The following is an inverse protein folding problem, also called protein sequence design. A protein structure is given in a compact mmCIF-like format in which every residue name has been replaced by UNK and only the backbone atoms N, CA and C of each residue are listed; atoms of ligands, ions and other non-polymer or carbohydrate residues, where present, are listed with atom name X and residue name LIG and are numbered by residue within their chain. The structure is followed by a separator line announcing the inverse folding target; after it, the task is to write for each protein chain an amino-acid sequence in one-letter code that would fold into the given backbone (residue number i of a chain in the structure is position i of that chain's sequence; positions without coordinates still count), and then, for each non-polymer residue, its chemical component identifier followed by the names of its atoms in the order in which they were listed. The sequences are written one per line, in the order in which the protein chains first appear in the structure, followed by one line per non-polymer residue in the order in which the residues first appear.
data_IF_118595819568
#
_entry.id   IF_118595819568
#
_cell.length_a   1.000
_cell.length_b   1.000
_cell.length_c   1.000
_cell.angle_alpha   90.00
_cell.angle_beta   90.00
_cell.angle_gamma   90.00
#
_symmetry.space_group_name_H-M   'P 1'
#
loop_
_entity.id
_entity.type
_entity.pdbx_description
1 polymer ?
#
# COMPACT_ATOMS: atom_id res chain seq x y z
N UNK A 1 -69.80 26.37 39.03
CA UNK A 1 -68.85 26.39 40.78
C UNK A 1 -69.02 24.86 40.55
N UNK A 2 -68.03 24.12 40.46
CA UNK A 2 -67.50 23.31 41.12
C UNK A 2 -65.90 23.19 40.74
N UNK A 3 -65.33 23.20 41.89
CA UNK A 3 -63.54 23.32 42.18
C UNK A 3 -62.93 22.34 41.84
N UNK A 4 -61.85 22.18 40.39
CA UNK A 4 -60.81 21.83 41.02
C UNK A 4 -59.94 20.54 40.60
N UNK A 5 -58.28 20.45 40.74
CA UNK A 5 -57.64 20.35 39.16
C UNK A 5 -57.01 19.11 39.14
N UNK A 6 -56.41 18.43 37.80
CA UNK A 6 -55.00 17.64 37.51
C UNK A 6 -54.27 18.02 36.62
N UNK A 7 -52.90 18.18 37.20
CA UNK A 7 -51.50 18.02 36.70
C UNK A 7 -51.54 16.59 36.14
N UNK A 8 -50.77 16.96 34.77
CA UNK A 8 -49.64 15.60 34.39
C UNK A 8 -49.10 15.98 32.76
N UNK A 9 -47.99 16.82 32.99
CA UNK A 9 -46.59 16.04 32.59
C UNK A 9 -46.54 16.32 31.10
N UNK A 10 -46.10 17.87 30.72
CA UNK A 10 -45.17 17.49 29.72
C UNK A 10 -44.39 15.87 29.86
N UNK A 11 -44.12 15.34 29.15
CA UNK A 11 -43.04 14.64 28.34
C UNK A 11 -42.78 14.02 26.96
N UNK A 12 -41.65 14.48 26.36
CA UNK A 12 -41.23 14.88 25.52
C UNK A 12 -40.80 13.72 24.60
N UNK A 13 -41.39 13.24 23.67
CA UNK A 13 -40.66 12.16 22.77
C UNK A 13 -39.77 13.20 21.02
N UNK A 14 -38.41 13.36 21.92
CA UNK A 14 -37.54 13.17 20.92
C UNK A 14 -37.28 11.97 20.50
N UNK A 15 -37.49 11.30 19.97
CA UNK A 15 -36.97 9.99 19.51
C UNK A 15 -35.69 10.07 18.64
N UNK A 16 -34.93 9.85 19.52
CA UNK A 16 -33.35 9.78 18.94
C UNK A 16 -33.26 8.76 17.66
N UNK A 17 -33.29 9.30 16.55
CA UNK A 17 -32.97 8.57 15.95
C UNK A 17 -31.19 8.00 15.90
N UNK A 18 -30.95 7.40 17.04
CA UNK A 18 -29.69 6.67 17.27
C UNK A 18 -29.33 5.91 16.09
N UNK A 19 -28.30 6.51 15.27
CA UNK A 19 -27.15 6.03 14.04
C UNK A 19 -26.97 4.72 15.01
N UNK A 20 -27.34 3.60 14.87
CA UNK A 20 -26.20 2.39 15.16
C UNK A 20 -25.37 2.41 14.30
N UNK A 21 -24.35 2.84 14.75
CA UNK A 21 -22.85 3.01 14.49
C UNK A 21 -22.72 1.11 14.45
N UNK A 22 -22.93 0.49 13.04
CA UNK A 22 -22.78 -0.60 12.73
C UNK A 22 -21.43 -1.85 14.18
N UNK A 23 -21.83 -2.66 14.39
CA UNK A 23 -20.89 -3.02 15.48
C UNK A 23 -19.73 -3.99 14.86
N UNK A 24 -18.52 -3.07 15.14
CA UNK A 24 -17.61 -3.24 14.24
C UNK A 24 -16.93 -4.95 14.95
N UNK A 25 -16.70 -5.70 13.49
CA UNK A 25 -16.97 -7.69 13.97
C UNK A 25 -15.28 -7.40 13.95
N UNK A 26 -14.46 -8.43 14.83
CA UNK A 26 -13.45 -9.29 14.31
C UNK A 26 -13.91 -10.03 13.45
N UNK A 27 -12.60 -10.28 11.89
CA UNK A 27 -12.49 -11.39 11.64
C UNK A 27 -12.84 -12.92 11.84
N UNK A 28 -13.34 -13.28 11.76
CA UNK A 28 -13.78 -15.03 12.32
C UNK A 28 -12.70 -15.59 12.12
N UNK A 29 -12.10 -16.29 12.91
CA UNK A 29 -11.10 -17.16 12.43
C UNK A 29 -10.97 -18.50 11.59
N UNK A 30 -10.51 -19.10 10.37
CA UNK A 30 -11.34 -19.60 9.50
C UNK A 30 -10.82 -21.32 10.17
N UNK A 31 -11.71 -21.92 9.77
CA UNK A 31 -11.81 -23.21 10.03
C UNK A 31 -10.45 -24.30 9.64
N UNK A 32 -10.80 -25.32 9.80
CA UNK A 32 -9.66 -26.44 9.50
C UNK A 32 -9.45 -26.40 7.72
N UNK A 33 -10.62 -26.57 7.38
CA UNK A 33 -10.42 -26.44 5.82
C UNK A 33 -10.18 -25.48 4.95
N UNK A 34 -10.75 -24.12 5.64
CA UNK A 34 -10.12 -22.61 4.92
C UNK A 34 -8.67 -22.01 5.45
N UNK A 35 -8.63 -22.66 6.60
CA UNK A 35 -7.07 -22.45 6.76
C UNK A 35 -5.62 -23.75 5.65
N UNK A 36 -6.36 -24.75 5.21
CA UNK A 36 -5.64 -25.62 4.51
C UNK A 36 -5.62 -25.20 3.18
N UNK A 37 -6.87 -24.23 2.49
CA UNK A 37 -6.70 -23.66 1.49
C UNK A 37 -6.09 -22.35 1.69
N UNK A 38 -5.85 -21.40 2.54
CA UNK A 38 -5.63 -20.11 2.46
C UNK A 38 -3.73 -20.64 2.36
N UNK A 39 -3.44 -22.23 3.18
CA UNK A 39 -2.07 -22.42 3.29
C UNK A 39 -1.25 -22.23 1.41
N UNK A 40 -2.35 -23.64 1.01
CA UNK A 40 -2.08 -23.73 -0.66
C UNK A 40 -1.84 -22.39 -1.28
N UNK A 41 -2.93 -21.71 -1.72
CA UNK A 41 -2.89 -20.39 -2.29
C UNK A 41 -1.50 -19.34 -1.76
N UNK A 42 -1.06 -19.08 -0.75
CA UNK A 42 -0.11 -18.43 -0.24
C UNK A 42 1.11 -19.17 -0.54
N UNK A 43 1.45 -20.67 -1.03
CA UNK A 43 2.16 -21.66 -1.42
C UNK A 43 2.01 -21.22 -2.87
N UNK A 44 1.21 -21.29 -3.45
CA UNK A 44 1.03 -21.18 -5.24
C UNK A 44 1.20 -19.66 -4.96
N UNK A 45 1.48 -18.62 -4.54
CA UNK A 45 1.53 -17.40 -4.84
C UNK A 45 2.78 -17.04 -4.74
N UNK A 46 4.02 -17.99 -3.51
CA UNK A 46 5.33 -17.97 -3.30
C UNK A 46 6.17 -18.31 -4.68
N UNK A 47 5.39 -19.33 -5.31
CA UNK A 47 6.01 -19.68 -6.45
C UNK A 47 6.07 -19.51 -7.85
N UNK A 48 4.21 -18.21 -7.65
CA UNK A 48 4.19 -17.42 -9.01
C UNK A 48 5.55 -16.22 -9.28
N UNK A 49 6.31 -16.31 -10.20
CA UNK A 49 6.99 -15.56 -10.82
C UNK A 49 6.67 -14.29 -10.28
N UNK A 50 5.26 -14.15 -10.62
CA UNK A 50 4.09 -12.45 -10.61
C UNK A 50 3.58 -12.52 -9.08
N UNK A 51 4.12 -13.47 -8.37
CA UNK A 51 3.93 -13.44 -7.09
C UNK A 51 1.93 -12.97 -6.70
N UNK A 52 1.50 -12.63 -5.99
CA UNK A 52 0.59 -11.92 -5.88
C UNK A 52 -0.26 -11.27 -7.33
N UNK A 53 0.13 -10.48 -8.12
CA UNK A 53 -0.43 -9.92 -8.84
C UNK A 53 -0.68 -10.42 -10.24
N UNK A 54 -1.54 -10.25 -10.82
CA UNK A 54 -1.90 -10.69 -12.24
C UNK A 54 -1.89 -9.48 -13.58
N UNK A 55 -2.18 -8.94 -14.88
CA UNK A 55 -1.61 -7.82 -15.48
C UNK A 55 -2.04 -6.65 -14.76
N UNK A 56 -0.72 -6.13 -15.41
CA UNK A 56 -0.55 -4.57 -15.67
C UNK A 56 -1.95 -3.56 -16.15
N UNK A 57 -2.99 -2.78 -15.57
CA UNK A 57 -3.97 -2.42 -15.48
C UNK A 57 -4.15 -0.98 -15.20
N UNK A 58 -5.03 0.16 -16.48
CA UNK A 58 -5.19 1.64 -15.73
C UNK A 58 -6.46 1.22 -15.19
N UNK A 59 -7.06 1.60 -14.04
CA UNK A 59 -8.14 2.16 -13.25
C UNK A 59 -8.44 3.53 -12.94
N UNK A 60 -9.32 3.68 -14.26
CA UNK A 60 -10.11 4.86 -14.51
C UNK A 60 -11.29 5.69 -13.50
N UNK A 61 -11.10 6.99 -13.13
CA UNK A 61 -11.75 7.62 -12.00
C UNK A 61 -13.17 7.19 -12.49
N UNK A 62 -14.22 6.93 -13.39
CA UNK A 62 -15.06 7.00 -14.30
C UNK A 62 -15.44 5.18 -14.21
N UNK A 63 -14.17 4.48 -13.40
CA UNK A 63 -14.58 3.08 -13.20
C UNK A 63 -14.22 1.83 -14.07
N UNK A 64 -13.58 2.86 -15.44
CA UNK A 64 -13.31 1.95 -16.90
C UNK A 64 -11.77 1.56 -16.16
N UNK A 65 -11.61 0.03 -16.72
CA UNK A 65 -10.38 -0.53 -16.13
C UNK A 65 -9.79 -1.05 -17.64
N UNK A 66 -8.67 -0.28 -17.93
CA UNK A 66 -8.45 -0.47 -19.62
C UNK A 66 -6.98 -1.21 -19.23
N UNK A 67 -6.56 -1.66 -20.72
CA UNK A 67 -4.93 -2.01 -20.68
C UNK A 67 -3.96 -1.16 -20.43
N UNK A 68 -2.16 -1.56 -20.18
CA UNK A 68 -1.52 -0.65 -19.89
C UNK A 68 -0.97 0.55 -20.79
N UNK A 69 -0.91 0.33 -22.22
CA UNK A 69 -1.16 0.99 -23.15
C UNK A 69 -1.41 2.47 -23.18
N UNK A 70 -0.30 3.41 -23.27
CA UNK A 70 -0.41 5.04 -23.08
C UNK A 70 -1.04 5.77 -21.52
N UNK A 71 -1.81 6.64 -21.86
CA UNK A 71 -2.80 6.78 -20.59
C UNK A 71 -4.08 6.93 -21.12
N UNK A 72 -4.56 5.97 -20.90
CA UNK A 72 -6.12 6.18 -21.63
C UNK A 72 -7.44 6.84 -20.60
N UNK A 73 -7.16 6.92 -19.65
CA UNK A 73 -8.05 7.99 -18.79
C UNK A 73 -8.00 8.80 -18.95
N UNK A 74 -6.44 9.68 -19.75
CA UNK A 74 -6.40 10.86 -19.27
C UNK A 74 -5.58 11.47 -18.59
N UNK A 75 -4.93 12.90 -18.11
CA UNK A 75 -3.74 12.91 -17.58
C UNK A 75 -4.76 13.27 -16.05
N UNK A 76 -3.83 12.40 -15.24
CA UNK A 76 -4.47 12.78 -13.80
C UNK A 76 -5.63 12.30 -13.70
N UNK A 77 -6.42 11.32 -14.43
CA UNK A 77 -7.58 10.52 -14.45
C UNK A 77 -7.44 9.38 -14.22
N UNK A 78 -7.04 8.73 -13.94
CA UNK A 78 -6.90 6.91 -13.20
C UNK A 78 -5.24 6.90 -12.79
N UNK A 79 -5.35 5.75 -12.36
CA UNK A 79 -4.15 4.64 -11.86
C UNK A 79 -3.38 4.00 -12.35
N UNK A 80 -2.28 3.20 -12.57
CA UNK A 80 -1.57 2.38 -13.27
C UNK A 80 -0.82 1.46 -11.87
N UNK A 81 -1.50 0.18 -11.60
CA UNK A 81 -1.03 -1.28 -11.51
C UNK A 81 -1.51 -2.18 -11.80
N UNK A 82 -1.02 -3.21 -11.03
CA UNK A 82 -1.40 -4.77 -11.02
C UNK A 82 -3.03 -4.68 -10.47
N UNK A 83 -3.56 -5.82 -11.61
CA UNK A 83 -4.61 -6.48 -10.56
C UNK A 83 -4.47 -7.36 -9.96
N UNK A 84 -4.77 -8.21 -9.19
CA UNK A 84 -4.91 -9.47 -8.15
C UNK A 84 -4.78 -10.23 -9.14
N UNK A 85 -3.63 -11.33 -8.63
CA UNK A 85 -3.69 -13.08 -9.21
C UNK A 85 -5.15 -13.42 -8.93
N UNK A 86 -5.74 -14.61 -9.67
CA UNK A 86 -6.92 -15.43 -8.83
C UNK A 86 -6.50 -16.20 -7.87
N UNK A 87 -5.16 -16.20 -7.17
CA UNK A 87 -4.90 -17.21 -5.80
C UNK A 87 -5.13 -15.62 -5.20
N UNK A 88 -4.35 -14.42 -5.29
CA UNK A 88 -4.80 -13.47 -4.71
C UNK A 88 -6.27 -12.94 -4.24
N UNK A 89 -7.21 -13.02 -5.27
CA UNK A 89 -8.73 -12.31 -5.05
C UNK A 89 -9.38 -13.80 -4.30
N UNK A 90 -8.70 -15.67 -4.08
CA UNK A 90 -9.31 -16.50 -3.58
C UNK A 90 -8.96 -15.79 -1.87
N UNK A 91 -7.84 -15.66 -1.93
CA UNK A 91 -6.91 -15.79 -0.34
C UNK A 91 -8.22 -14.06 0.12
N UNK A 92 -7.82 -13.40 -0.69
CA UNK A 92 -8.98 -11.88 -0.18
C UNK A 92 -10.49 -12.67 0.34
N UNK A 93 -10.95 -13.62 -0.49
CA UNK A 93 -12.60 -14.20 0.09
C UNK A 93 -12.24 -15.11 1.63
N UNK A 94 -11.02 -15.07 2.58
CA UNK A 94 -10.62 -15.65 3.39
C UNK A 94 -10.02 -14.17 4.08
N UNK A 95 -10.57 -13.37 4.13
CA UNK A 95 -9.93 -11.80 4.24
C UNK A 95 -8.91 -11.76 4.52
N UNK A 96 -8.12 -12.47 3.45
CA UNK A 96 -6.17 -12.29 3.07
C UNK A 96 -6.01 -11.76 2.17
N UNK A 97 -5.33 -10.40 2.32
CA UNK A 97 -5.37 -9.36 1.39
C UNK A 97 -3.91 -9.18 1.36
N UNK A 98 -3.09 -10.04 0.18
CA UNK A 98 -2.30 -9.89 0.24
C UNK A 98 -1.82 -9.16 -1.61
N UNK A 99 -2.82 -8.84 -2.02
CA UNK A 99 -2.86 -7.69 -3.54
C UNK A 99 -3.36 -6.23 -3.34
N UNK A 100 -3.57 -6.08 -2.63
CA UNK A 100 -4.09 -4.97 -2.18
C UNK A 100 -2.93 -3.26 -2.63
N UNK A 101 -3.44 -1.88 -3.17
CA UNK A 101 -3.08 -1.04 -3.54
C UNK A 101 -3.92 0.02 -3.15
N UNK A 102 -3.08 1.03 -1.71
CA UNK A 102 -3.55 2.45 -1.48
C UNK A 102 -3.76 3.28 -2.54
N UNK A 103 -3.38 3.13 -3.96
CA UNK A 103 -3.72 4.22 -4.87
C UNK A 103 -5.05 4.21 -5.28
N UNK A 104 -5.42 5.05 -5.69
CA UNK A 104 -7.03 5.07 -5.44
C UNK A 104 -8.16 4.51 -4.16
N UNK A 105 -7.57 3.80 -3.07
CA UNK A 105 -8.60 3.46 -2.22
C UNK A 105 -9.64 4.21 -1.57
N UNK A 106 -10.60 4.00 -1.12
CA UNK A 106 -11.58 5.66 -0.33
C UNK A 106 -11.21 5.24 0.80
N UNK A 107 -11.62 5.69 2.03
CA UNK A 107 -11.34 6.04 3.04
C UNK A 107 -11.90 4.94 3.89
N UNK A 108 -12.76 4.60 3.76
CA UNK A 108 -14.40 3.73 4.30
C UNK A 108 -13.50 2.35 3.90
N UNK A 109 -12.89 2.37 3.18
CA UNK A 109 -12.22 0.89 2.58
C UNK A 109 -10.95 0.20 3.08
N UNK A 110 -10.26 2.20 3.26
CA UNK A 110 -8.70 1.71 4.76
C UNK A 110 -9.21 1.33 6.07
N UNK A 111 -10.04 2.48 6.10
CA UNK A 111 -10.31 2.29 7.65
C UNK A 111 -11.11 0.89 7.94
N UNK A 112 -11.91 0.38 7.15
CA UNK A 112 -12.53 -0.69 7.38
C UNK A 112 -13.35 -1.33 8.92
N UNK A 113 -13.83 -0.17 8.94
CA UNK A 113 -14.48 -0.38 10.52
C UNK A 113 -15.18 -1.54 10.86
N UNK A 114 -16.11 -2.01 9.52
CA UNK A 114 -16.83 -3.35 9.55
C UNK A 114 -16.31 -4.48 9.90
N UNK A 115 -14.66 -4.44 9.85
CA UNK A 115 -13.92 -5.54 10.18
C UNK A 115 -12.97 -5.44 11.31
N UNK A 116 -13.58 -4.44 12.10
CA UNK A 116 -12.57 -3.77 13.54
C UNK A 116 -11.65 -3.19 12.66
N UNK A 117 -11.15 -2.51 11.65
CA UNK A 117 -10.01 -1.93 10.91
C UNK A 117 -8.91 -3.50 10.70
N UNK A 118 -9.42 -4.63 10.36
CA UNK A 118 -8.50 -5.60 9.85
C UNK A 118 -7.83 -5.54 9.08
N UNK A 119 -7.94 -4.59 7.90
CA UNK A 119 -6.67 -4.09 6.83
C UNK A 119 -5.87 -3.31 7.29
N UNK A 120 -5.79 -2.61 8.39
CA UNK A 120 -4.96 -1.96 9.34
C UNK A 120 -3.69 -2.55 9.64
N UNK A 121 -4.63 -3.29 10.43
CA UNK A 121 -3.60 -4.55 11.32
C UNK A 121 -2.82 -5.41 10.07
N UNK A 122 -3.72 -5.94 9.15
CA UNK A 122 -3.11 -6.84 8.10
C UNK A 122 -1.89 -5.89 7.37
N UNK A 123 -1.66 -5.02 6.79
CA UNK A 123 -0.72 -4.45 6.10
C UNK A 123 0.31 -3.86 6.98
N UNK A 124 0.30 -3.93 7.92
CA UNK A 124 1.50 -3.91 9.45
C UNK A 124 2.12 -5.20 9.02
N UNK A 125 1.17 -6.18 9.19
CA UNK A 125 1.92 -7.70 9.51
C UNK A 125 2.50 -7.99 7.95
N UNK A 126 1.93 -7.39 6.89
CA UNK A 126 2.91 -7.72 5.34
C UNK A 126 4.03 -7.11 5.31
N UNK A 127 3.61 -5.89 5.69
CA UNK A 127 4.98 -5.24 5.61
C UNK A 127 6.59 -5.65 6.47
N UNK A 128 5.92 -5.90 7.54
CA UNK A 128 6.93 -6.53 8.57
C UNK A 128 6.93 -7.85 7.69
N UNK A 129 6.79 -8.69 7.29
CA UNK A 129 6.90 -10.01 6.49
C UNK A 129 7.48 -9.58 5.84
N UNK A 130 7.38 -8.37 4.70
CA UNK A 130 8.07 -7.90 3.79
C UNK A 130 9.10 -7.87 4.38
N UNK A 131 9.45 -6.76 4.93
CA UNK A 131 11.01 -6.35 5.41
C UNK A 131 12.22 -7.50 5.70
N UNK A 132 11.51 -8.31 6.78
CA UNK A 132 12.15 -9.23 7.52
C UNK A 132 12.37 -10.62 7.14
N UNK A 133 11.20 -10.88 6.57
CA UNK A 133 11.82 -12.58 5.47
C UNK A 133 12.01 -12.39 4.13
N UNK A 134 13.00 -11.56 3.67
CA UNK A 134 13.47 -11.28 2.15
C UNK A 134 12.29 -10.74 1.38
N UNK A 135 11.30 -10.61 1.24
CA UNK A 135 10.58 -9.88 0.75
C UNK A 135 9.22 -11.19 0.85
N UNK A 136 9.84 -12.24 1.01
CA UNK A 136 8.87 -12.79 1.26
C UNK A 136 7.40 -13.25 0.13
N UNK A 137 6.69 -13.03 0.46
CA UNK A 137 5.43 -13.25 -0.73
C UNK A 137 5.54 -12.35 -1.99
N UNK A 138 6.43 -10.76 -1.69
CA UNK A 138 6.71 -10.10 -3.22
C UNK A 138 7.89 -10.10 -3.65
N UNK A 139 8.81 -11.21 -2.53
CA UNK A 139 10.33 -11.65 -3.37
C UNK A 139 10.45 -11.47 -4.92
N UNK A 140 9.56 -11.94 -5.31
CA UNK A 140 9.83 -12.55 -7.13
C UNK A 140 9.27 -11.12 -7.90
N UNK A 141 8.62 -10.05 -7.17
CA UNK A 141 7.48 -9.12 -7.84
C UNK A 141 8.28 -7.72 -7.74
N UNK A 142 9.66 -7.49 -7.40
CA UNK A 142 9.78 -6.26 -7.17
C UNK A 142 10.58 -5.52 -8.33
N UNK A 143 11.32 -6.50 -9.22
CA UNK A 143 11.75 -6.49 -10.56
C UNK A 143 10.97 -6.44 -11.59
N UNK A 144 9.38 -6.16 -11.07
CA UNK A 144 8.31 -6.38 -12.52
C UNK A 144 7.66 -4.83 -12.58
N UNK A 145 8.06 -4.08 -13.49
CA UNK A 145 7.79 -2.81 -13.62
C UNK A 145 6.44 -2.76 -13.52
N UNK A 146 5.86 -1.99 -12.56
CA UNK A 146 4.38 -1.20 -13.17
C UNK A 146 3.23 -2.01 -12.29
N UNK A 147 3.78 -2.80 -11.30
CA UNK A 147 2.91 -3.66 -10.19
C UNK A 147 2.72 -2.68 -9.83
N UNK A 148 3.66 -1.31 -8.64
CA UNK A 148 2.98 -0.40 -8.31
C UNK A 148 3.44 0.97 -9.20
N UNK A 149 3.07 2.30 -9.15
CA UNK A 149 3.10 3.14 -9.14
C UNK A 149 3.85 3.77 -7.55
N UNK A 150 5.05 4.49 -6.91
CA UNK A 150 5.16 4.29 -6.18
C UNK A 150 4.61 5.90 -5.47
N UNK A 151 4.59 6.97 -6.29
CA UNK A 151 4.24 8.20 -6.37
C UNK A 151 2.42 8.35 -6.07
N UNK A 152 2.13 7.55 -6.71
CA UNK A 152 0.21 6.97 -6.38
C UNK A 152 0.29 6.29 -5.14
N UNK A 153 0.97 5.31 -4.54
CA UNK A 153 0.78 4.87 -3.43
C UNK A 153 0.91 6.15 -2.34
N UNK A 154 1.67 6.58 -2.09
CA UNK A 154 2.50 7.61 -1.64
C UNK A 154 1.34 8.82 -1.62
N UNK A 155 0.84 9.30 -2.59
CA UNK A 155 -0.16 10.36 -2.25
C UNK A 155 -1.28 9.81 -1.63
N UNK A 156 -1.83 8.16 -2.23
CA UNK A 156 -3.26 7.84 -1.35
C UNK A 156 -2.74 7.54 0.09
N UNK A 157 -1.77 7.28 0.70
CA UNK A 157 -1.15 6.96 2.10
C UNK A 157 -1.31 8.30 2.48
N UNK A 158 -0.85 9.35 2.12
CA UNK A 158 -0.38 10.25 2.85
C UNK A 158 -2.22 11.53 2.54
N UNK A 159 -2.82 10.91 1.91
CA UNK A 159 -4.11 11.59 2.25
C UNK A 159 -4.87 10.73 2.94
N UNK A 160 -4.85 9.30 2.84
CA UNK A 160 -5.98 8.56 4.11
C UNK A 160 -5.17 8.97 5.50
N UNK A 161 -3.59 8.94 5.40
CA UNK A 161 -2.97 9.09 7.00
C UNK A 161 -3.89 10.31 7.55
N UNK A 162 -3.65 11.55 6.80
CA UNK A 162 -4.74 13.03 7.31
C UNK A 162 -5.93 12.97 7.29
N UNK A 163 -6.53 11.80 7.04
CA UNK A 163 -7.83 11.87 7.11
C UNK A 163 -8.23 11.47 8.44
N UNK A 164 -7.46 9.94 8.50
CA UNK A 164 -7.29 9.40 9.64
C UNK A 164 -6.82 9.93 11.00
N UNK A 165 -5.84 10.86 11.03
CA UNK A 165 -5.07 11.46 11.99
C UNK A 165 -5.91 12.96 12.06
N UNK A 166 -6.79 13.47 11.75
CA UNK A 166 -7.71 14.42 11.98
C UNK A 166 -9.21 13.64 12.71
N UNK A 167 -9.46 12.41 12.73
CA UNK A 167 -10.22 12.37 13.87
C UNK A 167 -9.73 11.45 14.95
N UNK A 168 -9.84 12.78 16.49
CA UNK A 168 -9.32 12.57 17.58
C UNK A 168 -11.04 11.21 18.21
N UNK A 169 -11.77 11.13 17.93
CA UNK A 169 -12.47 9.61 18.45
C UNK A 169 -12.00 8.61 17.90
N UNK A 170 -11.43 8.34 16.80
CA UNK A 170 -10.79 7.34 16.07
C UNK A 170 -9.49 7.18 16.69
N UNK A 171 -8.96 8.42 16.95
CA UNK A 171 -6.79 8.42 17.22
C UNK A 171 -6.90 7.93 18.57
N UNK A 172 -7.34 8.57 19.63
CA UNK A 172 -7.41 8.64 21.28
C UNK A 172 -7.11 6.78 21.65
N UNK A 173 -8.16 5.83 21.05
CA UNK A 173 -8.59 4.76 21.03
C UNK A 173 -7.44 3.63 20.37
N UNK A 174 -7.01 4.34 19.34
CA UNK A 174 -6.02 3.30 18.83
C UNK A 174 -4.43 4.07 18.09
N UNK A 175 -4.27 5.11 19.21
CA UNK A 175 -3.04 5.79 19.65
C UNK A 175 -1.86 4.61 18.83
N UNK A 176 -1.85 3.37 19.34
CA UNK A 176 -0.60 2.93 18.98
C UNK A 176 -0.81 2.14 17.69
N UNK A 177 -1.81 1.73 17.14
CA UNK A 177 -2.15 1.36 15.48
C UNK A 177 -1.63 2.64 14.57
N UNK A 178 -2.47 3.93 14.97
CA UNK A 178 -2.15 5.03 14.55
C UNK A 178 -0.62 5.49 14.26
N UNK A 179 0.18 4.83 15.69
CA UNK A 179 1.62 5.09 15.40
C UNK A 179 2.37 3.62 14.18
N UNK A 180 2.00 2.82 14.40
CA UNK A 180 2.30 1.84 13.71
C UNK A 180 1.90 2.19 12.34
N UNK A 181 0.85 2.19 11.39
CA UNK A 181 0.60 3.09 10.43
C UNK A 181 1.42 4.18 9.82
N UNK A 182 1.72 4.93 10.37
CA UNK A 182 2.29 6.16 10.21
C UNK A 182 3.87 5.44 10.18
N UNK A 183 4.37 4.52 10.28
CA UNK A 183 5.58 3.48 10.15
C UNK A 183 5.64 2.87 9.34
N UNK A 184 4.30 2.42 9.34
CA UNK A 184 4.30 1.36 7.78
C UNK A 184 4.08 1.89 6.55
N UNK A 185 3.08 2.23 6.42
CA UNK A 185 2.65 3.08 5.21
C UNK A 185 3.65 4.29 4.37
N UNK A 186 3.34 4.16 2.76
CA UNK A 186 4.48 5.15 2.02
C UNK A 186 4.07 6.57 2.04
N UNK A 187 4.26 7.59 3.19
CA UNK A 187 3.98 8.68 2.98
C UNK A 187 5.14 10.00 2.56
N UNK A 188 6.14 9.80 2.81
CA UNK A 188 7.03 10.55 2.88
C UNK A 188 7.54 11.83 1.80
N UNK A 189 7.78 12.87 2.36
CA UNK A 189 8.00 14.08 1.98
C UNK A 189 8.60 13.61 0.60
N UNK A 190 8.21 13.69 -0.78
CA UNK A 190 9.13 13.35 -2.47
C UNK A 190 10.43 14.42 -2.20
N UNK A 191 11.51 14.16 -1.67
CA UNK A 191 12.69 14.75 -1.19
C UNK A 191 13.30 15.37 -2.63
N UNK A 192 13.99 16.64 -2.76
CA UNK A 192 14.59 16.58 -4.19
C UNK A 192 15.47 15.53 -4.59
N UNK A 193 16.11 15.04 -3.39
CA UNK A 193 16.68 13.67 -3.30
C UNK A 193 16.48 12.40 -3.77
N UNK A 194 15.10 12.10 -3.42
CA UNK A 194 14.43 10.77 -3.73
C UNK A 194 13.96 11.13 -5.41
N UNK A 195 13.03 12.14 -5.91
CA UNK A 195 13.13 12.49 -7.18
C UNK A 195 14.20 12.42 -8.03
N UNK A 196 15.55 12.74 -7.49
CA UNK A 196 16.92 12.67 -8.63
C UNK A 196 17.26 11.31 -8.03
N UNK A 197 17.05 10.10 -7.41
CA UNK A 197 17.36 8.75 -7.16
C UNK A 197 16.70 8.47 -8.78
N UNK A 198 15.14 8.36 -8.55
CA UNK A 198 13.81 8.14 -9.35
C UNK A 198 14.64 8.37 -11.04
N UNK A 199 14.97 9.89 -11.23
CA UNK A 199 15.15 10.10 -12.11
C UNK A 199 16.56 9.63 -12.84
N UNK A 200 17.59 9.70 -12.26
CA UNK A 200 18.67 9.17 -12.64
C UNK A 200 18.75 7.90 -12.51
N UNK A 201 17.86 6.99 -11.83
CA UNK A 201 17.42 5.49 -12.42
C UNK A 201 16.77 5.25 -13.62
N UNK A 202 15.91 6.16 -14.45
CA UNK A 202 15.39 6.08 -15.04
C UNK A 202 15.92 6.40 -16.28
N UNK A 203 17.02 7.52 -16.33
CA UNK A 203 18.23 7.50 -17.32
C UNK A 203 18.64 6.74 -17.53
N UNK A 204 19.35 5.89 -16.80
CA UNK A 204 20.47 5.11 -16.67
C UNK A 204 19.83 3.55 -17.14
N UNK A 205 18.75 3.64 -16.80
CA UNK A 205 17.68 2.49 -17.44
C UNK A 205 17.51 2.74 -19.02
N UNK A 206 17.32 3.80 -19.42
CA UNK A 206 16.88 4.47 -20.81
C UNK A 206 18.09 3.85 -21.77
N UNK A 207 19.40 4.18 -21.49
CA UNK A 207 20.65 3.87 -21.69
C UNK A 207 21.55 2.14 -21.68
N UNK A 208 20.77 1.71 -20.68
CA UNK A 208 21.43 0.25 -20.44
C UNK A 208 20.62 -0.30 -20.08
N UNK A 209 19.95 -1.15 -20.72
CA UNK A 209 18.25 -2.43 -20.61
C UNK A 209 18.34 -3.35 -19.69
N UNK A 210 19.94 -3.50 -19.33
CA UNK A 210 20.38 -4.27 -18.54
C UNK A 210 20.43 -4.21 -17.37
N UNK A 211 19.93 -2.40 -16.64
CA UNK A 211 19.75 -1.81 -15.60
C UNK A 211 18.01 -2.10 -15.11
N UNK A 212 17.18 -2.28 -16.55
CA UNK A 212 16.07 -2.22 -16.01
C UNK A 212 15.23 -3.20 -14.60
N UNK A 213 15.57 -4.24 -14.05
CA UNK A 213 15.01 -4.97 -13.43
C UNK A 213 15.79 -4.05 -12.07
N UNK A 214 16.78 -3.82 -11.38
CA UNK A 214 17.50 -2.94 -10.45
C UNK A 214 16.34 -1.49 -10.36
N UNK A 215 16.48 -0.78 -12.13
CA UNK A 215 15.91 0.05 -11.57
C UNK A 215 14.27 0.01 -11.27
N UNK A 216 13.48 -1.18 -11.75
CA UNK A 216 11.78 -1.30 -11.29
C UNK A 216 11.72 -1.53 -9.90
N UNK A 217 12.83 -1.85 -9.26
CA UNK A 217 13.31 -2.70 -7.70
C UNK A 217 13.20 -1.10 -6.94
N UNK A 218 14.12 -0.27 -7.73
CA UNK A 218 14.48 0.84 -7.06
C UNK A 218 13.10 2.02 -6.63
N UNK A 219 12.46 1.74 -7.86
CA UNK A 219 11.53 3.06 -7.82
C UNK A 219 10.07 2.04 -6.78
N UNK A 220 10.44 0.73 -7.14
CA UNK A 220 8.68 0.03 -6.41
C UNK A 220 8.96 -0.02 -4.66
N UNK A 221 10.38 0.00 -4.48
CA UNK A 221 10.92 -0.25 -3.20
C UNK A 221 12.32 0.20 -2.64
N UNK A 222 12.08 1.13 -2.61
CA UNK A 222 13.89 1.77 -2.25
C UNK A 222 14.51 1.25 -0.72
N UNK A 223 15.27 0.67 -0.67
CA UNK A 223 16.07 0.55 0.52
C UNK A 223 17.44 -0.05 0.37
N UNK A 224 17.90 0.56 1.60
CA UNK A 224 19.79 0.50 1.41
C UNK A 224 20.57 -0.79 0.63
N UNK A 225 19.25 -1.84 0.76
CA UNK A 225 20.23 -3.47 -0.35
C UNK A 225 20.10 -2.33 -1.39
N UNK A 226 20.15 -1.24 -2.09
CA UNK A 226 19.70 -0.92 -3.69
C UNK A 226 21.51 -0.67 -3.70
N UNK A 227 22.21 0.15 -2.95
CA UNK A 227 23.30 0.35 -2.49
C UNK A 227 24.72 -0.94 -3.76
N UNK A 228 24.57 -2.11 -2.80
CA UNK A 228 25.92 -3.21 -3.26
C UNK A 228 24.89 -3.68 -4.17
N UNK A 229 23.43 -3.94 -5.04
CA UNK A 229 22.42 -3.69 -5.72
C UNK A 229 23.50 -3.60 -7.13
N UNK A 230 23.79 -2.05 -7.09
CA UNK A 230 23.85 -1.19 -8.14
C UNK A 230 25.79 -1.01 -8.10
N UNK A 231 26.28 -1.43 -6.86
CA UNK A 231 27.70 -1.65 -7.38
C UNK A 231 28.14 -2.98 -7.99
N UNK A 232 26.98 -4.05 -7.75
CA UNK A 232 27.40 -5.08 -8.04
C UNK A 232 27.58 -5.38 -9.98
N UNK A 233 26.22 -4.54 -10.54
CA UNK A 233 25.50 -4.08 -11.42
C UNK A 233 26.77 -3.32 -12.44
N UNK A 234 27.27 -2.45 -11.65
CA UNK A 234 28.62 -1.91 -12.35
C UNK A 234 29.90 -2.66 -12.51
N UNK A 235 30.08 -3.67 -11.65
CA UNK A 235 31.58 -4.23 -11.76
C UNK A 235 31.17 -5.55 -12.44
N UNK A 236 29.98 -5.87 -12.65
CA UNK A 236 29.84 -7.13 -13.79
C UNK A 236 29.30 -6.47 -15.38
N UNK A 237 28.83 -5.32 -15.47
CA UNK A 237 28.36 -5.60 -17.04
C UNK A 237 29.16 -3.84 -17.40
N UNK A 238 29.96 -3.19 -16.52
CA UNK A 238 30.94 -2.34 -16.97
C UNK A 238 29.98 -0.94 -17.36
N UNK A 239 29.16 -0.70 -17.59
CA UNK A 239 28.38 0.20 -17.73
C UNK A 239 29.06 1.72 -18.14
N UNK A 240 28.63 1.97 -19.43
CA UNK A 240 29.27 3.47 -19.95
C UNK A 240 28.01 4.31 -19.74
N UNK A 241 28.30 5.95 -19.46
CA UNK A 241 29.14 5.76 -18.75
C UNK A 241 29.29 5.76 -17.34
N UNK A 242 30.44 4.72 -16.08
CA UNK A 242 29.96 4.22 -14.68
C UNK A 242 29.70 5.15 -13.84
N UNK A 243 30.45 6.64 -14.01
CA UNK A 243 30.12 7.66 -13.09
C UNK A 243 29.10 7.87 -12.81
N UNK A 244 27.87 7.90 -13.72
CA UNK A 244 26.26 8.17 -13.42
C UNK A 244 25.84 7.13 -12.54
N UNK A 245 26.17 5.89 -12.74
CA UNK A 245 25.77 4.58 -11.41
C UNK A 245 26.55 5.40 -9.81
N UNK A 246 27.92 5.59 -10.06
CA UNK A 246 29.11 6.23 -8.76
C UNK A 246 27.40 7.31 -8.08
N UNK A 247 27.05 8.19 -8.71
CA UNK A 247 26.68 9.15 -8.70
C UNK A 247 25.18 8.78 -8.00
N UNK A 248 24.50 7.76 -8.17
CA UNK A 248 23.07 7.03 -7.98
C UNK A 248 23.30 6.61 -6.54
N UNK A 249 24.26 5.64 -6.44
CA UNK A 249 24.85 5.06 -5.36
C UNK A 249 24.92 6.24 -4.43
N UNK A 250 25.79 7.23 -4.51
CA UNK A 250 26.09 8.53 -3.55
C UNK A 250 24.72 9.05 -3.34
N UNK A 251 23.93 9.19 -4.30
CA UNK A 251 22.44 9.94 -3.88
C UNK A 251 21.50 8.60 -2.86
N UNK A 252 21.92 7.64 -2.98
CA UNK A 252 21.26 6.56 -1.84
C UNK A 252 22.10 6.44 -0.72
N UNK A 253 23.17 6.53 -1.02
CA UNK A 253 23.77 6.48 0.53
C UNK A 253 23.46 7.54 1.45
N UNK A 254 23.17 8.90 0.71
CA UNK A 254 22.93 10.38 1.13
C UNK A 254 21.35 10.16 1.63
N UNK A 255 20.39 9.58 1.09
CA UNK A 255 19.25 9.10 0.90
C UNK A 255 18.59 8.21 2.66
N UNK A 256 19.81 7.00 2.88
CA UNK A 256 19.35 6.22 3.55
C UNK A 256 20.08 5.91 4.72
N UNK A 257 21.37 7.00 5.16
CA UNK A 257 22.08 7.26 6.05
C UNK A 257 20.86 8.38 7.02
N UNK A 258 20.35 9.20 6.23
CA UNK A 258 19.67 10.22 7.04
C UNK A 258 18.63 9.43 7.76
N UNK A 259 17.53 8.48 6.92
CA UNK A 259 16.57 7.73 7.16
C UNK A 259 16.71 6.77 8.65
N UNK A 260 18.07 6.34 8.60
CA UNK A 260 18.46 5.60 10.13
C UNK A 260 19.22 6.52 11.34
N UNK A 261 18.74 8.05 11.25
CA UNK A 261 19.23 8.69 12.11
C UNK A 261 18.03 9.65 12.46
N UNK A 262 16.62 9.18 11.91
CA UNK A 262 15.75 9.81 12.55
C UNK A 262 14.76 8.66 12.92
#
# INVERSE_FOLDING_TARGET
MILQPILIALLGLLAGASAQAGVARPVPSLDPAGQAEARRLLDQIRRDPRGPFGPIRWYCTDGRVLPPQGAPCGPGRGFQHASPSVAAQQLTRLDIDVARFLANMPFEEFLDVRRNHHWLRQIILLDYLTTTNDGWIYKRTWSRRGVRQAEDEEASARRLLRQLLQDPVWLEPNYLLALQLTATLPHGIDTARVRRIRALSTELADQNPAFFSLRAKIHSRPGPEDIPAVEAFVRQQNPTPPDRFHDLVRLMRDEYSLANTA
#
